data_IF_592985645048
#
_entry.id   IF_592985645048
#
_cell.length_a   1.000
_cell.length_b   1.000
_cell.length_c   1.000
_cell.angle_alpha   90.00
_cell.angle_beta   90.00
_cell.angle_gamma   90.00
#
_symmetry.space_group_name_H-M   'P 1'
#
loop_
_entity.id
_entity.type
_entity.pdbx_description
1 polymer ?
#
# COMPACT_ATOMS: atom_id res chain seq x y z
N UNK A 1 -24.11 -14.56 -13.87
CA UNK A 1 -22.72 -14.50 -14.66
C UNK A 1 -22.38 -12.91 -15.21
N UNK A 2 -23.15 -12.75 -16.49
CA UNK A 2 -22.39 -11.27 -16.73
C UNK A 2 -22.41 -10.04 -15.53
N UNK A 3 -23.61 -10.05 -15.13
CA UNK A 3 -23.88 -9.16 -13.89
C UNK A 3 -22.95 -8.85 -12.93
N UNK A 4 -22.46 -10.31 -12.47
CA UNK A 4 -21.49 -10.43 -11.53
C UNK A 4 -20.35 -10.01 -12.06
N UNK A 5 -19.84 -10.02 -13.47
CA UNK A 5 -18.90 -9.50 -14.18
C UNK A 5 -18.20 -8.12 -14.18
N UNK A 6 -19.51 -7.10 -14.41
CA UNK A 6 -19.93 -6.00 -14.54
C UNK A 6 -19.75 -5.43 -13.27
N UNK A 7 -20.40 -6.43 -11.79
CA UNK A 7 -19.96 -5.61 -10.72
C UNK A 7 -18.73 -5.53 -10.03
N UNK A 8 -17.85 -6.70 -10.86
CA UNK A 8 -16.49 -7.35 -10.59
C UNK A 8 -16.05 -5.59 -10.79
N UNK A 9 -15.86 -5.54 -11.85
CA UNK A 9 -14.99 -4.67 -12.77
C UNK A 9 -15.24 -3.04 -11.88
N UNK A 10 -16.75 -2.74 -11.75
CA UNK A 10 -16.86 -1.83 -10.81
C UNK A 10 -16.30 -1.66 -9.61
N UNK A 11 -16.36 -2.61 -8.80
CA UNK A 11 -15.32 -2.81 -7.46
C UNK A 11 -14.16 -2.54 -7.79
N UNK A 12 -13.81 -3.40 -8.67
CA UNK A 12 -12.28 -3.72 -8.78
C UNK A 12 -11.97 -1.79 -9.05
N UNK A 13 -12.55 -0.84 -9.98
CA UNK A 13 -12.27 0.61 -9.89
C UNK A 13 -12.39 1.55 -8.86
N UNK A 14 -13.25 1.06 -7.63
CA UNK A 14 -13.41 1.22 -6.66
C UNK A 14 -12.56 1.24 -5.53
N UNK A 15 -11.68 -0.44 -5.90
CA UNK A 15 -10.67 -0.77 -5.37
C UNK A 15 -9.16 0.57 -5.53
N UNK A 16 -8.86 0.25 -6.91
CA UNK A 16 -8.35 1.33 -7.02
C UNK A 16 -8.54 2.29 -6.82
N UNK A 17 -9.28 3.25 -7.03
CA UNK A 17 -9.03 4.55 -6.57
C UNK A 17 -8.85 4.74 -5.39
N UNK A 18 -9.42 3.63 -4.48
CA UNK A 18 -9.50 3.56 -2.79
C UNK A 18 -7.89 3.61 -2.72
N UNK A 19 -7.22 2.53 -3.39
CA UNK A 19 -5.73 2.66 -3.07
C UNK A 19 -4.91 3.76 -3.26
N UNK A 20 -5.35 4.20 -4.53
CA UNK A 20 -4.68 5.96 -4.99
C UNK A 20 -4.83 6.47 -3.52
N UNK A 21 -5.74 6.79 -3.17
CA UNK A 21 -5.99 7.46 -2.10
C UNK A 21 -5.47 7.15 -0.76
N UNK A 22 -4.94 5.94 -0.45
CA UNK A 22 -4.75 5.38 0.21
C UNK A 22 -3.00 5.71 0.66
N UNK A 23 -2.35 5.31 -0.87
CA UNK A 23 -1.04 5.07 -0.86
C UNK A 23 -0.96 6.00 -2.24
N UNK A 24 -0.40 7.49 -2.34
CA UNK A 24 -0.21 8.47 -2.99
C UNK A 24 1.18 8.20 -3.60
N UNK A 25 1.20 8.28 -5.09
CA UNK A 25 2.76 7.94 -5.56
C UNK A 25 3.07 6.40 -5.97
N UNK A 26 2.09 5.75 -5.66
CA UNK A 26 2.59 4.18 -5.35
C UNK A 26 2.08 3.29 -7.21
N UNK A 27 3.15 3.30 -7.81
CA UNK A 27 3.20 2.66 -9.11
C UNK A 27 2.13 2.06 -9.49
N UNK A 28 1.80 2.17 -10.79
CA UNK A 28 0.82 1.44 -11.73
C UNK A 28 1.04 -0.22 -11.22
N UNK A 29 2.24 -0.78 -11.33
CA UNK A 29 1.77 -2.18 -11.39
C UNK A 29 1.77 -2.88 -10.03
N UNK A 30 2.30 -2.17 -8.72
CA UNK A 30 1.93 -2.61 -7.33
C UNK A 30 0.60 -2.47 -7.13
N UNK A 31 -0.12 -1.70 -7.82
CA UNK A 31 -1.23 -1.09 -7.20
C UNK A 31 -2.21 -1.61 -7.80
N UNK A 32 -2.39 -2.21 -8.74
CA UNK A 32 -2.78 -3.34 -9.45
C UNK A 32 -2.75 -4.80 -8.86
N UNK A 33 -1.64 -4.77 -8.52
CA UNK A 33 -1.36 -6.19 -7.74
C UNK A 33 -2.26 -6.05 -6.19
N UNK A 34 -2.30 -4.80 -5.58
CA UNK A 34 -2.92 -4.61 -4.43
C UNK A 34 -4.15 -5.35 -4.36
N UNK A 35 -4.92 -4.45 -5.94
CA UNK A 35 -6.31 -4.69 -6.31
C UNK A 35 -6.32 -5.89 -6.54
N UNK A 36 -5.84 -7.15 -7.23
CA UNK A 36 -6.13 -8.24 -7.45
C UNK A 36 -5.90 -9.02 -6.08
N UNK A 37 -4.98 -8.55 -5.40
CA UNK A 37 -4.97 -9.40 -4.16
C UNK A 37 -5.79 -9.24 -3.06
N UNK A 38 -6.74 -7.86 -2.91
CA UNK A 38 -7.85 -7.89 -2.35
C UNK A 38 -8.80 -8.36 -2.74
N UNK A 39 -9.28 -8.58 -3.97
CA UNK A 39 -10.45 -8.99 -4.60
C UNK A 39 -9.82 -11.31 -4.68
N UNK A 40 -8.83 -11.35 -4.26
CA UNK A 40 -8.59 -12.92 -4.12
C UNK A 40 -8.72 -13.08 -2.57
N UNK A 41 -8.29 -12.07 -1.67
CA UNK A 41 -8.82 -11.60 -0.30
C UNK A 41 -9.96 -12.34 0.55
N UNK A 42 -11.20 -11.53 -0.66
CA UNK A 42 -12.48 -11.36 -0.14
C UNK A 42 -13.09 -12.79 -0.88
N UNK A 43 -12.53 -13.33 -1.64
CA UNK A 43 -13.20 -14.32 -2.22
C UNK A 43 -14.45 -13.98 -3.27
N UNK A 44 -14.18 -12.49 -4.25
CA UNK A 44 -15.19 -12.17 -4.86
C UNK A 44 -14.17 -12.28 -6.72
N UNK A 45 -13.02 -12.97 -6.56
CA UNK A 45 -12.50 -13.44 -7.77
C UNK A 45 -12.28 -14.68 -7.53
N UNK A 46 -11.87 -15.46 -8.38
CA UNK A 46 -11.80 -16.83 -8.41
C UNK A 46 -10.66 -17.38 -9.50
N UNK A 47 -10.82 -16.49 -10.66
CA UNK A 47 -10.19 -16.98 -11.79
C UNK A 47 -9.17 -16.28 -12.68
N UNK A 48 -8.07 -17.13 -13.45
CA UNK A 48 -7.68 -16.35 -13.99
C UNK A 48 -7.53 -15.19 -14.90
N UNK A 49 -8.97 -15.30 -15.43
CA UNK A 49 -9.59 -14.94 -16.68
C UNK A 49 -10.65 -13.57 -15.87
N UNK A 50 -10.87 -13.38 -14.85
CA UNK A 50 -11.59 -12.22 -14.33
C UNK A 50 -10.01 -10.99 -13.53
N UNK A 51 -9.05 -12.20 -13.20
CA UNK A 51 -7.81 -10.91 -12.88
C UNK A 51 -7.36 -10.75 -14.34
N UNK A 52 -7.09 -11.17 -15.35
CA UNK A 52 -6.83 -10.49 -16.58
C UNK A 52 -8.14 -9.43 -17.21
N UNK A 53 -9.15 -9.81 -16.93
CA UNK A 53 -10.41 -8.62 -16.67
C UNK A 53 -10.25 -7.39 -16.26
N UNK A 54 -9.63 -7.64 -15.21
CA UNK A 54 -9.59 -6.67 -13.86
C UNK A 54 -8.28 -5.96 -14.38
N UNK A 55 -7.20 -6.76 -14.53
CA UNK A 55 -6.06 -5.48 -15.34
C UNK A 55 -6.18 -5.16 -16.31
N UNK A 56 -6.74 -5.84 -17.48
CA UNK A 56 -7.39 -4.39 -18.38
C UNK A 56 -8.13 -3.54 -18.10
N UNK A 57 -9.12 -3.57 -17.37
CA UNK A 57 -9.74 -2.29 -16.99
C UNK A 57 -9.12 -1.27 -15.97
N UNK A 58 -8.08 -1.54 -15.18
CA UNK A 58 -7.02 -0.65 -14.55
C UNK A 58 -5.89 -0.25 -15.59
N UNK A 59 -5.62 -1.02 -16.88
CA UNK A 59 -4.85 -1.04 -17.82
C UNK A 59 -5.33 0.45 -18.67
N UNK A 60 -6.73 0.32 -19.07
CA UNK A 60 -7.20 1.38 -19.22
C UNK A 60 -7.59 2.69 -18.51
N UNK A 61 -7.20 3.15 -17.26
CA UNK A 61 -7.66 3.90 -16.08
C UNK A 61 -6.14 4.80 -16.52
N UNK A 62 -4.43 4.80 -16.34
CA UNK A 62 -4.04 5.42 -16.23
C UNK A 62 -2.69 5.12 -17.31
N UNK A 63 -1.93 6.03 -18.38
CA UNK A 63 -0.68 5.50 -18.80
C UNK A 63 0.73 5.21 -18.37
N UNK A 64 1.05 4.73 -18.50
CA UNK A 64 2.25 3.67 -17.51
C UNK A 64 2.88 5.13 -17.64
N UNK A 65 3.17 5.14 -15.69
CA UNK A 65 4.26 6.37 -15.11
C UNK A 65 5.67 5.64 -15.72
N UNK A 66 6.08 6.79 -16.61
CA UNK A 66 7.26 6.76 -17.58
C UNK A 66 8.15 6.90 -15.72
N UNK A 67 9.66 6.29 -16.07
CA UNK A 67 10.38 5.62 -15.33
C UNK A 67 11.12 7.28 -15.07
N UNK A 68 10.33 8.58 -14.46
CA UNK A 68 10.74 9.65 -14.17
C UNK A 68 11.39 9.42 -13.21
N UNK A 69 12.72 10.28 -13.50
CA UNK A 69 13.65 10.89 -12.73
C UNK A 69 13.21 11.01 -10.77
N UNK A 70 13.58 9.91 -9.83
CA UNK A 70 13.50 10.94 -8.63
C UNK A 70 13.74 12.26 -8.35
N UNK A 71 12.64 13.71 -8.65
CA UNK A 71 13.11 14.17 -7.86
C UNK A 71 12.14 13.71 -6.68
N UNK A 72 12.75 13.64 -5.60
CA UNK A 72 12.24 13.32 -4.00
C UNK A 72 12.03 15.01 -3.40
N UNK A 73 10.67 14.74 -4.08
CA UNK A 73 9.51 15.96 -3.01
C UNK A 73 8.57 14.73 -2.34
N UNK A 74 8.87 13.87 -1.41
CA UNK A 74 6.90 13.14 -0.50
C UNK A 74 7.97 13.04 0.48
N UNK A 75 8.44 13.94 1.48
CA UNK A 75 9.00 13.41 2.87
C UNK A 75 7.99 12.48 3.16
N UNK A 76 8.44 11.11 3.48
CA UNK A 76 8.30 10.50 4.64
C UNK A 76 8.28 11.10 5.90
N UNK A 77 7.34 11.64 6.14
CA UNK A 77 7.27 12.17 7.65
C UNK A 77 6.77 11.29 8.53
N UNK A 78 7.60 10.07 8.59
CA UNK A 78 7.62 9.45 10.14
C UNK A 78 8.07 10.66 10.88
N UNK A 79 6.54 10.95 11.73
CA UNK A 79 6.13 11.13 13.32
C UNK A 79 7.46 12.30 13.19
N UNK A 80 7.58 13.54 12.90
CA UNK A 80 8.60 14.31 13.73
C UNK A 80 7.51 14.93 14.95
N UNK A 81 7.70 13.88 16.13
CA UNK A 81 7.23 14.53 17.57
C UNK A 81 8.86 15.63 17.97
N UNK A 82 8.33 17.11 17.77
CA UNK A 82 8.66 18.21 18.71
C UNK A 82 8.86 17.86 19.82
N UNK A 83 10.24 18.29 20.09
CA UNK A 83 11.30 19.34 21.20
C UNK A 83 12.72 19.13 21.33
N UNK A 84 12.64 20.02 20.77
CA UNK A 84 14.20 20.97 21.24
C UNK A 84 14.42 21.17 22.33
N UNK A 85 15.40 20.86 23.39
CA UNK A 85 15.56 20.95 24.94
C UNK A 85 14.49 20.89 25.86
N UNK A 86 15.11 19.99 26.82
CA UNK A 86 15.65 19.89 28.12
C UNK A 86 16.34 18.59 28.51
N UNK A 87 17.79 19.26 29.11
CA UNK A 87 18.60 18.56 30.07
C UNK A 87 17.77 17.41 30.52
N UNK A 88 18.10 15.87 30.73
CA UNK A 88 18.14 15.25 31.65
C UNK A 88 19.28 14.02 31.29
N UNK A 89 20.06 14.40 32.41
CA UNK A 89 21.32 13.19 32.69
C UNK A 89 19.96 12.00 33.21
N UNK A 90 20.52 10.68 32.56
CA UNK A 90 20.53 9.69 33.48
C UNK A 90 21.00 8.36 32.67
N UNK A 91 22.18 7.51 32.57
CA UNK A 91 21.98 6.33 31.72
C UNK A 91 21.13 4.83 32.65
N UNK A 92 20.48 4.62 31.64
CA UNK A 92 20.16 3.36 32.06
C UNK A 92 20.56 2.30 32.74
N UNK A 93 20.74 2.25 33.70
CA UNK A 93 21.37 1.11 34.48
C UNK A 93 20.77 -0.07 34.45
N UNK A 94 21.36 -1.67 33.50
CA UNK A 94 20.59 -2.72 33.79
C UNK A 94 21.62 -3.57 35.03
N UNK A 95 21.00 -3.61 36.13
CA UNK A 95 21.60 -4.67 37.04
C UNK A 95 21.41 -6.43 36.42
N UNK A 96 22.71 -6.56 36.31
CA UNK A 96 22.58 -7.83 35.94
C UNK A 96 22.12 -8.82 36.77
N UNK A 97 21.49 -9.62 36.91
CA UNK A 97 21.26 -10.76 38.56
C UNK A 97 22.41 -11.60 38.20
N UNK A 98 23.17 -11.50 38.96
CA UNK A 98 24.22 -12.79 39.71
C UNK A 98 23.65 -13.77 39.83
N UNK A 99 23.04 -14.58 39.32
CA UNK A 99 23.37 -16.14 40.06
C UNK A 99 24.08 -16.99 40.69
N UNK A 100 24.13 -17.02 42.20
CA UNK A 100 24.98 -17.64 42.77
C UNK A 100 24.77 -18.63 43.29
N UNK A 101 25.61 -19.67 43.05
CA UNK A 101 25.92 -21.17 43.48
C UNK A 101 24.66 -21.81 43.35
#
# INVERSE_FOLDING_TARGET
MAADKELLKEVALELWNTTKKLRPGLPKAPRAQLVLKALLTIGDMSDQLEAAMVLGVIEAQEPDDEPGQGEAAGEDKTVTETEAKTERETPRVVRKRSTSR
#
